data_IF_655509362825
#
_entry.id   IF_655509362825
#
_cell.length_a   1.000
_cell.length_b   1.000
_cell.length_c   1.000
_cell.angle_alpha   90.00
_cell.angle_beta   90.00
_cell.angle_gamma   90.00
#
_symmetry.space_group_name_H-M   'P 1'
#
loop_
_entity.id
_entity.type
_entity.pdbx_description
1 polymer ?
#
# COMPACT_ATOMS: atom_id res chain seq x y z
N UNK A 1 -7.63 10.13 11.82
CA UNK A 1 -6.55 11.16 11.11
C UNK A 1 -7.40 10.00 9.45
N UNK A 2 -6.50 9.87 8.79
CA UNK A 2 -6.68 8.77 8.07
C UNK A 2 -6.24 7.61 7.61
N UNK A 3 -6.99 6.68 7.22
CA UNK A 3 -6.15 5.39 7.10
C UNK A 3 -5.85 5.19 5.51
N UNK A 4 -5.25 3.76 5.50
CA UNK A 4 -5.58 3.00 4.03
C UNK A 4 -5.88 1.66 4.33
N UNK A 5 -6.30 0.57 3.39
CA UNK A 5 -6.87 -0.81 3.26
C UNK A 5 -5.77 -0.94 1.78
N UNK A 6 -4.75 -1.25 1.86
CA UNK A 6 -3.69 -1.69 0.71
C UNK A 6 -4.09 -3.92 0.37
N UNK A 7 -4.20 -3.44 -0.82
CA UNK A 7 -4.25 -4.89 -1.03
C UNK A 7 -2.75 -5.53 -1.88
N UNK A 8 -1.89 -6.07 -0.85
CA UNK A 8 -0.58 -5.94 -1.72
C UNK A 8 -0.12 -6.92 -2.90
N UNK A 9 -1.51 -8.05 -2.92
CA UNK A 9 -1.49 -8.48 -4.10
C UNK A 9 -1.61 -8.19 -5.82
N UNK A 10 -2.08 -6.90 -5.57
CA UNK A 10 -2.17 -5.84 -6.07
C UNK A 10 -1.36 -5.10 -6.79
N UNK A 11 -0.38 -4.56 -5.72
CA UNK A 11 1.37 -4.53 -6.25
C UNK A 11 2.08 -4.75 -7.53
N UNK A 12 2.40 -4.05 -8.72
CA UNK A 12 2.78 -4.64 -9.55
C UNK A 12 4.40 -4.94 -9.33
N UNK A 13 4.75 -6.67 -9.26
CA UNK A 13 6.00 -6.82 -8.81
C UNK A 13 6.64 -7.54 -9.98
N UNK A 14 8.13 -7.83 -10.14
CA UNK A 14 8.54 -8.69 -11.17
C UNK A 14 9.33 -9.44 -10.60
N UNK A 15 9.24 -9.84 -9.70
CA UNK A 15 9.73 -11.01 -8.92
C UNK A 15 8.72 -12.20 -8.69
N UNK A 16 8.50 -13.66 -9.26
CA UNK A 16 7.66 -14.44 -9.37
C UNK A 16 7.32 -15.06 -7.57
N UNK A 17 8.83 -14.63 -7.09
CA UNK A 17 8.33 -15.81 -5.70
C UNK A 17 8.66 -14.65 -4.61
N UNK A 18 8.14 -13.28 -4.68
CA UNK A 18 8.25 -12.12 -3.31
C UNK A 18 7.06 -12.58 -2.38
N UNK A 19 7.75 -12.76 -1.30
CA UNK A 19 6.98 -12.87 -0.31
C UNK A 19 5.87 -11.43 -0.04
N UNK A 20 4.83 -11.43 0.68
CA UNK A 20 4.15 -10.61 1.08
C UNK A 20 4.63 -9.30 1.91
N UNK A 21 5.64 -9.83 2.74
CA UNK A 21 6.34 -8.86 3.75
C UNK A 21 7.33 -8.19 2.91
N UNK A 22 7.82 -9.23 1.84
CA UNK A 22 8.86 -8.38 0.99
C UNK A 22 8.23 -7.03 -0.01
N UNK A 23 7.37 -7.99 -0.74
CA UNK A 23 6.28 -6.40 -1.23
C UNK A 23 6.26 -5.43 -0.23
N UNK A 24 5.73 -5.52 1.05
CA UNK A 24 5.13 -4.22 1.61
C UNK A 24 6.65 -3.43 2.18
N UNK A 25 7.93 -4.17 2.45
CA UNK A 25 9.05 -3.37 2.97
C UNK A 25 9.90 -3.00 2.02
N UNK A 26 9.75 -3.68 0.73
CA UNK A 26 10.55 -3.41 -0.49
C UNK A 26 11.35 -2.05 -0.33
N UNK A 27 12.35 -1.16 -0.85
CA UNK A 27 12.68 -0.12 -1.09
C UNK A 27 13.22 -0.19 -2.46
N UNK A 28 12.93 -0.85 -3.14
CA UNK A 28 13.11 -0.56 -4.51
C UNK A 28 12.63 0.44 -4.91
N UNK A 29 13.93 1.25 -5.82
CA UNK A 29 13.73 2.50 -6.04
C UNK A 29 13.10 2.62 -7.71
N UNK A 30 12.54 4.17 -7.53
CA UNK A 30 11.49 4.79 -8.52
C UNK A 30 10.39 4.19 -8.49
N UNK A 31 9.83 4.00 -6.88
CA UNK A 31 8.57 4.01 -7.26
C UNK A 31 7.98 4.80 -6.49
N UNK A 32 6.51 5.29 -6.82
CA UNK A 32 5.75 6.49 -6.78
C UNK A 32 4.37 6.08 -6.28
N UNK A 33 3.83 6.53 -4.83
CA UNK A 33 2.08 6.32 -5.13
C UNK A 33 1.29 7.15 -5.35
N UNK A 34 0.19 7.28 -5.67
CA UNK A 34 -0.64 8.75 -5.93
C UNK A 34 -1.72 8.28 -5.29
N UNK A 35 -2.72 9.52 -4.95
CA UNK A 35 -3.68 9.44 -4.30
C UNK A 35 -4.89 10.25 -5.23
N UNK A 36 -5.85 9.50 -5.71
CA UNK A 36 -6.49 10.20 -6.73
C UNK A 36 -8.04 10.17 -6.53
N UNK A 37 -8.59 11.01 -7.00
CA UNK A 37 -10.43 10.78 -6.79
C UNK A 37 -10.80 9.29 -7.77
N UNK A 38 -12.10 8.49 -7.26
CA UNK A 38 -12.40 7.79 -7.73
C UNK A 38 -13.00 7.50 -9.46
N UNK A 39 -13.48 9.02 -9.55
CA UNK A 39 -13.84 9.39 -11.00
C UNK A 39 -12.43 9.89 -12.07
N UNK A 40 -10.78 10.09 -11.90
CA UNK A 40 -9.93 10.42 -12.52
C UNK A 40 -9.08 8.97 -12.46
N UNK A 41 -9.48 7.69 -11.76
CA UNK A 41 -8.58 7.14 -11.91
C UNK A 41 -8.26 6.30 -13.13
N UNK A 42 -9.60 6.15 -13.71
CA UNK A 42 -9.15 5.81 -15.10
C UNK A 42 -8.11 6.12 -16.08
N UNK A 43 -8.89 8.00 -15.82
CA UNK A 43 -7.66 8.75 -17.00
C UNK A 43 -6.21 8.83 -16.48
N UNK A 44 -5.89 8.72 -15.04
CA UNK A 44 -5.11 8.54 -14.53
C UNK A 44 -4.04 7.37 -15.52
N UNK A 45 -4.67 6.53 -14.66
CA UNK A 45 -3.74 4.95 -15.53
C UNK A 45 -3.98 4.99 -16.60
N UNK A 46 -4.57 5.52 -17.76
CA UNK A 46 -4.46 5.55 -19.17
C UNK A 46 -3.30 6.84 -19.44
N UNK A 47 -3.44 7.70 -18.32
CA UNK A 47 -2.04 8.63 -18.56
C UNK A 47 -0.18 8.06 -18.39
N UNK A 48 -0.77 7.18 -17.53
CA UNK A 48 0.59 6.74 -17.00
C UNK A 48 1.15 5.53 -17.96
N UNK A 49 0.26 4.66 -18.58
CA UNK A 49 0.36 3.75 -19.40
C UNK A 49 0.83 4.38 -20.83
N UNK A 50 0.04 5.38 -21.26
CA UNK A 50 0.58 6.15 -22.30
C UNK A 50 2.08 6.44 -22.79
N UNK A 51 2.95 6.12 -21.38
CA UNK A 51 4.46 6.75 -21.37
C UNK A 51 4.86 5.58 -20.70
N UNK A 52 4.32 4.10 -20.85
CA UNK A 52 5.28 2.67 -20.51
C UNK A 52 5.33 2.79 -19.40
N UNK A 53 4.41 3.26 -18.41
CA UNK A 53 4.71 3.41 -16.94
C UNK A 53 3.55 1.88 -16.66
N UNK A 54 4.13 1.35 -15.34
CA UNK A 54 3.27 0.42 -14.94
C UNK A 54 2.89 0.35 -13.56
N UNK A 55 1.01 0.82 -13.57
CA UNK A 55 0.38 1.36 -12.26
C UNK A 55 -0.72 0.45 -12.23
N UNK A 56 -0.94 0.16 -10.96
CA UNK A 56 -2.53 -0.31 -9.99
C UNK A 56 -3.08 0.56 -9.36
N UNK A 57 -4.21 0.63 -8.98
CA UNK A 57 -4.57 0.43 -8.22
C UNK A 57 -5.19 -0.16 -7.13
N UNK A 58 -4.33 -0.41 -6.07
CA UNK A 58 -3.48 -1.00 -5.45
C UNK A 58 -4.95 -0.88 -3.84
N UNK A 59 -5.71 0.26 -3.54
CA UNK A 59 -6.36 0.46 -2.39
C UNK A 59 -6.72 1.47 -2.48
N UNK A 60 -7.38 2.22 -1.26
CA UNK A 60 -8.15 3.11 -0.51
C UNK A 60 -7.91 3.90 0.70
N UNK A 61 -8.26 4.72 0.54
CA UNK A 61 -7.82 6.07 1.46
C UNK A 61 -8.98 5.79 2.72
N UNK A 62 -8.75 5.43 3.83
CA UNK A 62 -10.51 5.72 4.63
C UNK A 62 -9.85 6.47 6.36
N UNK A 63 -11.52 6.69 6.65
CA UNK A 63 -11.51 7.45 7.37
C UNK A 63 -11.24 6.61 8.97
N UNK A 64 -10.53 5.94 9.16
CA UNK A 64 -10.10 4.99 10.22
C UNK A 64 -8.74 5.99 10.85
N UNK A 65 -8.39 5.31 11.61
CA UNK A 65 -6.64 6.08 12.29
C UNK A 65 -5.65 4.82 12.56
N UNK A 66 -5.72 3.95 11.51
CA UNK A 66 -5.34 2.88 11.16
C UNK A 66 -5.50 2.34 9.91
N UNK A 67 -4.00 1.50 9.37
CA UNK A 67 -3.80 1.43 7.96
C UNK A 67 -3.51 -0.37 7.60
N UNK A 68 -4.30 -0.92 7.34
CA UNK A 68 -4.75 -2.27 6.98
C UNK A 68 -3.43 -3.11 5.80
N UNK A 69 -2.83 -3.62 5.53
CA UNK A 69 -2.09 -4.42 4.10
C UNK A 69 -2.27 -5.51 4.60
N UNK A 70 -2.69 -5.75 3.17
CA UNK A 70 -3.60 -7.59 3.47
C UNK A 70 -3.29 -8.39 1.75
N UNK A 71 -3.09 -9.64 1.74
CA UNK A 71 -2.32 -10.19 0.65
C UNK A 71 -3.16 -11.30 0.34
N UNK A 72 -4.10 -11.63 -0.51
CA UNK A 72 -5.28 -12.53 -0.80
C UNK A 72 -5.63 -12.47 0.20
N UNK A 73 -6.41 -11.18 0.65
CA UNK A 73 -7.37 -11.48 1.81
C UNK A 73 -7.22 -11.63 3.07
N UNK A 74 -6.31 -11.91 3.59
CA UNK A 74 -4.96 -12.27 4.68
C UNK A 74 -4.78 -10.90 5.44
N UNK A 75 -4.87 -10.63 6.30
CA UNK A 75 -4.35 -9.20 6.90
C UNK A 75 -2.32 -9.60 7.11
N UNK A 76 -1.75 -8.89 6.49
CA UNK A 76 -0.09 -8.90 6.81
C UNK A 76 -0.11 -8.01 7.74
N UNK A 77 -0.21 -6.85 7.94
CA UNK A 77 -0.13 -5.71 9.04
C UNK A 77 -1.27 -5.15 8.79
N UNK A 78 -0.90 -4.39 10.26
CA UNK A 78 -2.15 -3.75 11.13
C UNK A 78 -1.37 -2.31 11.42
N UNK A 79 -0.91 -0.79 11.04
CA UNK A 79 -0.89 -0.11 11.81
C UNK A 79 -1.19 1.23 12.50
N UNK A 80 -1.51 1.51 13.23
CA UNK A 80 -2.23 2.50 13.92
C UNK A 80 -1.44 3.93 13.79
N UNK A 81 -1.90 4.69 12.99
CA UNK A 81 -1.22 6.50 13.21
C UNK A 81 -0.77 7.27 14.58
N UNK A 82 -1.20 6.48 15.55
CA UNK A 82 -1.12 6.59 17.17
C UNK A 82 -0.69 5.44 17.72
N UNK A 83 0.49 5.10 17.72
CA UNK A 83 0.56 4.08 18.58
C UNK A 83 0.96 4.55 20.35
N UNK A 84 0.27 3.22 21.34
CA UNK A 84 0.55 3.79 22.53
C UNK A 84 1.96 4.14 23.07
N UNK A 85 2.26 4.77 23.94
CA UNK A 85 3.51 4.86 24.85
C UNK A 85 4.04 3.28 25.02
N UNK A 86 2.95 2.34 25.41
CA UNK A 86 3.10 0.49 25.69
C UNK A 86 3.65 0.04 24.80
N UNK A 87 3.53 -0.10 23.04
CA UNK A 87 3.28 -0.94 21.99
C UNK A 87 4.50 -0.17 21.51
N UNK A 88 4.91 1.16 21.04
CA UNK A 88 6.33 1.51 21.19
C UNK A 88 7.31 1.19 22.12
N UNK A 89 7.07 0.87 23.68
CA UNK A 89 8.52 0.42 24.53
C UNK A 89 8.31 -1.02 24.22
N UNK A 90 7.69 -2.38 23.83
CA UNK A 90 7.42 -3.14 23.28
C UNK A 90 8.23 -3.34 21.87
N UNK A 91 8.14 -2.73 21.13
CA UNK A 91 8.96 -2.78 19.62
C UNK A 91 10.58 -2.06 19.61
N UNK A 92 10.90 -1.34 20.75
CA UNK A 92 12.00 -1.07 21.02
C UNK A 92 12.70 -1.78 21.97
N UNK A 93 12.83 -3.35 22.42
CA UNK A 93 13.28 -3.99 22.69
C UNK A 93 13.18 -5.51 22.05
#
# INVERSE_FOLDING_TARGET
>A
GLGARVELDKVPVREANITPEEIFICETQARMLLQVQPEDVDEVLEAIRSRNGIAAVIGEITDQDYNVFSYQGQTVASIVNKPSPELLQELMV
#
